data_IF_986762707081
#
_entry.id   IF_986762707081
#
_cell.length_a   1.000
_cell.length_b   1.000
_cell.length_c   1.000
_cell.angle_alpha   90.00
_cell.angle_beta   90.00
_cell.angle_gamma   90.00
#
_symmetry.space_group_name_H-M   'P 1'
#
loop_
_entity.id
_entity.type
_entity.pdbx_description
1 polymer ?
#
# COMPACT_ATOMS: atom_id res chain seq x y z
N UNK A 1 1.79 20.02 -37.62
CA UNK A 1 1.18 19.01 -37.78
C UNK A 1 1.38 17.85 -36.28
N UNK A 2 0.73 18.50 -35.33
CA UNK A 2 1.22 17.93 -33.97
C UNK A 2 0.75 16.44 -33.92
N UNK A 3 1.96 15.93 -33.76
CA UNK A 3 2.10 14.67 -33.07
C UNK A 3 0.90 14.23 -31.88
N UNK A 4 0.26 13.35 -32.22
CA UNK A 4 -1.10 12.38 -31.37
C UNK A 4 -0.04 11.50 -30.47
N UNK A 5 0.59 12.05 -29.63
CA UNK A 5 0.88 11.11 -28.27
C UNK A 5 -0.10 10.15 -28.47
N UNK A 6 0.04 9.06 -28.05
CA UNK A 6 -1.35 8.13 -27.86
C UNK A 6 -0.90 8.04 -26.21
N UNK A 7 -1.93 9.16 -25.46
CA UNK A 7 -2.04 9.47 -24.28
C UNK A 7 -3.09 8.27 -24.21
N UNK A 8 -2.97 7.28 -23.27
CA UNK A 8 -3.40 6.18 -22.62
C UNK A 8 -4.66 7.17 -21.86
N UNK A 9 -5.63 6.27 -21.70
CA UNK A 9 -7.08 6.34 -21.17
C UNK A 9 -6.73 7.24 -19.83
N UNK A 10 -7.36 8.26 -20.07
CA UNK A 10 -7.08 9.13 -18.83
C UNK A 10 -8.83 9.65 -18.03
N UNK A 11 -8.86 9.30 -16.47
CA UNK A 11 -10.16 9.51 -15.86
C UNK A 11 -10.13 11.00 -15.56
N UNK A 12 -8.96 11.33 -14.84
CA UNK A 12 -9.06 13.19 -14.52
C UNK A 12 -7.60 13.48 -14.59
N UNK A 13 -7.50 14.72 -14.76
CA UNK A 13 -6.14 15.54 -14.77
C UNK A 13 -5.98 16.84 -13.56
N UNK A 14 -4.57 17.01 -12.67
CA UNK A 14 -4.28 17.77 -11.85
C UNK A 14 -3.13 18.69 -12.32
N UNK A 15 -3.40 19.59 -11.76
CA UNK A 15 -2.31 20.91 -12.21
C UNK A 15 -0.95 20.49 -10.85
N UNK A 16 -0.18 20.96 -11.38
CA UNK A 16 1.27 20.61 -10.42
C UNK A 16 2.13 21.82 -11.00
N UNK A 17 3.12 21.97 -10.16
CA UNK A 17 4.23 23.16 -10.35
C UNK A 17 4.36 23.17 -12.12
N UNK A 18 4.98 22.12 -12.33
CA UNK A 18 5.10 21.90 -13.26
C UNK A 18 4.61 21.38 -14.73
N UNK A 19 3.48 21.46 -14.72
CA UNK A 19 2.47 21.23 -15.77
C UNK A 19 1.01 20.06 -15.15
N UNK A 20 0.40 19.85 -15.89
CA UNK A 20 -1.53 19.10 -15.75
C UNK A 20 -0.41 17.88 -16.10
N UNK A 21 -1.00 16.85 -15.38
CA UNK A 21 -0.71 15.56 -15.08
C UNK A 21 -2.19 14.88 -15.29
N UNK A 22 -1.60 13.73 -15.79
CA UNK A 22 -3.40 13.09 -16.39
C UNK A 22 -3.53 11.97 -15.93
N UNK A 23 -4.25 11.36 -14.82
CA UNK A 23 -4.47 10.11 -14.03
C UNK A 23 -5.41 9.16 -15.07
N UNK A 24 -4.78 7.94 -14.62
CA UNK A 24 -5.49 6.53 -14.90
C UNK A 24 -6.14 5.85 -13.69
N UNK A 25 -7.31 6.37 -13.27
CA UNK A 25 -7.55 5.59 -12.19
C UNK A 25 -8.25 4.03 -12.40
N UNK A 26 -7.70 3.31 -13.28
CA UNK A 26 -8.03 1.86 -13.37
C UNK A 26 -7.40 1.30 -12.48
N UNK A 27 -8.32 0.13 -11.62
CA UNK A 27 -7.18 -0.73 -10.80
C UNK A 27 -6.49 0.44 -9.29
N UNK A 28 -6.70 0.91 -8.89
CA UNK A 28 -6.29 2.22 -8.25
C UNK A 28 -6.50 1.39 -6.71
N UNK A 29 -7.68 0.75 -6.56
CA UNK A 29 -8.34 0.18 -5.61
C UNK A 29 -7.22 -1.14 -5.09
N UNK A 30 -7.02 -1.80 -6.09
CA UNK A 30 -6.01 -2.99 -6.54
C UNK A 30 -4.69 -2.93 -5.58
N UNK A 31 -4.35 -1.65 -6.71
CA UNK A 31 -2.93 -1.16 -6.28
C UNK A 31 -2.91 -0.94 -5.08
N UNK A 32 -3.94 -0.57 -4.12
CA UNK A 32 -3.99 0.25 -2.79
C UNK A 32 -3.57 -1.01 -2.26
N UNK A 33 -4.36 -2.02 -1.76
CA UNK A 33 -5.03 -3.21 -1.28
C UNK A 33 -3.44 -3.63 -0.06
N UNK A 34 -1.79 -3.34 -0.95
CA UNK A 34 -1.05 -4.10 -0.05
C UNK A 34 -0.91 -5.31 0.77
N UNK A 35 -1.41 -6.26 -1.03
CA UNK A 35 -1.41 -7.89 -0.17
C UNK A 35 -0.07 -8.51 -0.31
N UNK A 36 0.57 -8.35 0.85
CA UNK A 36 1.40 -8.69 1.14
C UNK A 36 1.09 -10.29 1.84
N UNK A 37 1.96 -11.20 1.57
CA UNK A 37 1.85 -12.54 2.24
C UNK A 37 1.89 -12.62 3.40
N UNK A 38 1.47 -13.23 4.31
CA UNK A 38 1.90 -13.31 6.07
C UNK A 38 2.62 -14.52 6.06
N UNK A 39 2.76 -15.24 5.67
CA UNK A 39 3.75 -16.32 5.47
C UNK A 39 5.03 -15.85 5.41
N UNK A 40 5.37 -15.26 4.49
CA UNK A 40 6.57 -14.50 3.94
C UNK A 40 7.41 -13.51 5.13
N UNK A 41 5.99 -12.51 5.53
CA UNK A 41 6.49 -12.11 6.64
C UNK A 41 7.13 -12.48 7.33
N UNK A 42 6.28 -13.89 8.27
CA UNK A 42 6.59 -14.13 9.57
C UNK A 42 8.27 -14.66 9.28
N UNK A 43 8.50 -15.18 7.92
CA UNK A 43 9.73 -15.82 8.35
C UNK A 43 10.76 -14.84 8.27
N UNK A 44 10.24 -13.77 6.90
CA UNK A 44 11.36 -12.40 7.84
C UNK A 44 11.65 -11.80 9.36
N UNK A 45 10.00 -11.97 9.40
CA UNK A 45 10.38 -11.60 10.94
C UNK A 45 11.49 -12.94 11.64
N UNK A 46 11.15 -14.00 11.50
CA UNK A 46 12.04 -14.68 12.19
C UNK A 46 13.06 -15.42 11.75
N UNK A 47 13.93 -14.55 10.92
CA UNK A 47 15.42 -14.32 9.86
C UNK A 47 16.07 -15.13 11.21
N UNK A 48 16.73 -15.77 11.58
CA UNK A 48 18.06 -16.25 12.01
C UNK A 48 19.69 -16.13 11.54
N UNK A 49 19.71 -15.58 10.09
CA UNK A 49 20.81 -15.14 9.92
C UNK A 49 21.02 -14.00 9.38
N UNK A 50 19.90 -12.53 9.78
CA UNK A 50 20.41 -11.56 9.56
C UNK A 50 19.25 -10.86 10.21
N UNK A 51 19.93 -9.72 11.39
CA UNK A 51 19.69 -9.14 12.30
C UNK A 51 18.63 -8.05 11.55
N UNK A 52 19.12 -7.42 10.72
CA UNK A 52 18.73 -6.16 10.21
C UNK A 52 17.50 -6.68 9.76
N UNK A 53 17.46 -7.44 9.65
CA UNK A 53 16.25 -8.31 8.17
C UNK A 53 15.20 -8.34 9.71
N UNK A 54 15.34 -8.55 10.72
CA UNK A 54 14.05 -8.71 12.35
C UNK A 54 14.11 -7.38 12.03
N UNK A 55 15.04 -6.43 12.24
CA UNK A 55 15.02 -5.06 12.65
C UNK A 55 13.92 -3.93 11.59
N UNK A 56 14.32 -4.27 10.40
CA UNK A 56 12.95 -3.45 9.91
C UNK A 56 12.19 -3.75 9.79
N UNK A 57 11.55 -5.76 9.72
CA UNK A 57 9.99 -5.78 9.71
C UNK A 57 9.67 -5.85 11.20
N UNK A 58 10.17 -5.16 12.49
CA UNK A 58 9.59 -5.48 13.90
C UNK A 58 8.05 -4.24 13.39
N UNK A 59 7.68 -3.35 13.10
CA UNK A 59 7.41 -2.39 13.07
C UNK A 59 5.27 -2.64 12.35
N UNK A 60 6.30 -3.60 10.99
CA UNK A 60 4.72 -4.31 10.23
C UNK A 60 4.10 -5.59 11.24
N UNK A 61 2.92 -4.73 11.24
CA UNK A 61 1.96 -5.95 11.75
C UNK A 61 1.03 -6.49 10.86
N UNK A 62 1.08 -7.81 10.37
CA UNK A 62 0.02 -8.47 9.21
C UNK A 62 -1.71 -8.16 9.43
N UNK A 63 -2.42 -7.94 8.60
CA UNK A 63 -3.46 -8.17 8.67
C UNK A 63 -4.27 -9.14 9.88
N UNK A 64 -3.82 -10.52 9.69
CA UNK A 64 -4.53 -11.04 10.57
C UNK A 64 -3.61 -11.12 11.95
N UNK A 65 -2.40 -10.37 12.70
CA UNK A 65 -2.58 -10.11 13.63
C UNK A 65 -3.07 -9.16 14.24
N UNK A 66 -3.37 -7.67 13.24
CA UNK A 66 -3.99 -6.75 13.98
C UNK A 66 -5.41 -7.20 13.77
N UNK A 67 -5.92 -8.49 12.97
CA UNK A 67 -7.57 -8.64 13.71
C UNK A 67 -7.28 -10.03 14.52
N UNK A 68 -6.45 -10.35 14.68
CA UNK A 68 -6.25 -11.22 16.18
C UNK A 68 -6.39 -10.64 17.24
N UNK A 69 -5.79 -9.10 17.09
CA UNK A 69 -5.78 -8.50 18.85
C UNK A 69 -6.86 -7.47 18.98
N UNK A 70 -7.86 -7.52 18.23
CA UNK A 70 -9.22 -6.45 18.29
C UNK A 70 -10.37 -7.63 19.07
N UNK A 71 -10.42 -9.04 19.10
CA UNK A 71 -10.87 -9.80 19.79
C UNK A 71 -11.44 -9.59 21.24
N UNK A 72 -11.00 -8.29 21.59
CA UNK A 72 -11.42 -7.86 23.10
C UNK A 72 -12.38 -6.21 22.97
N UNK A 73 -12.30 -5.87 22.02
CA UNK A 73 -13.06 -4.52 22.16
C UNK A 73 -14.58 -4.63 20.76
N UNK A 74 -15.25 -4.27 20.80
CA UNK A 74 -16.48 -3.90 19.87
C UNK A 74 -15.64 -2.55 19.64
N UNK A 75 -15.43 -2.82 18.09
CA UNK A 75 -14.70 -1.58 17.57
C UNK A 75 -15.65 -1.22 16.12
N UNK A 76 -15.67 0.04 15.80
CA UNK A 76 -16.20 0.94 14.29
C UNK A 76 -15.00 0.25 13.46
N UNK A 77 -15.39 0.02 12.44
CA UNK A 77 -15.06 -0.24 11.15
C UNK A 77 -13.63 0.38 11.05
N UNK A 78 -12.41 -0.61 11.40
CA UNK A 78 -10.97 -0.76 11.10
C UNK A 78 -10.97 -0.45 9.70
N UNK A 79 -10.24 0.87 9.21
CA UNK A 79 -9.86 1.35 8.28
C UNK A 79 -8.55 0.39 7.62
N UNK A 80 -8.57 -0.24 6.22
CA UNK A 80 -7.54 -1.03 5.89
C UNK A 80 -6.62 -0.29 5.58
N UNK A 81 -5.61 -0.31 5.89
CA UNK A 81 -4.18 0.64 5.83
C UNK A 81 -4.12 0.76 4.01
N UNK A 82 -3.94 2.01 3.54
CA UNK A 82 -3.35 2.31 2.34
C UNK A 82 -2.09 2.58 1.88
N UNK A 83 -1.50 2.06 0.72
CA UNK A 83 -0.45 2.36 0.21
C UNK A 83 0.31 4.20 0.39
N UNK A 84 -1.24 4.76 0.36
CA UNK A 84 -1.19 6.10 0.02
C UNK A 84 -0.73 6.78 2.02
N UNK A 85 -0.70 6.35 3.02
CA UNK A 85 -0.80 6.25 4.30
C UNK A 85 1.25 6.61 4.10
N UNK A 86 1.85 5.56 3.68
CA UNK A 86 3.15 5.79 4.03
C UNK A 86 4.08 6.59 3.91
N UNK A 87 3.21 8.37 3.75
CA UNK A 87 4.36 9.15 3.15
C UNK A 87 4.08 10.60 4.31
N UNK A 88 3.92 10.09 5.29
CA UNK A 88 3.91 11.48 6.38
C UNK A 88 4.75 11.82 7.43
#
# INVERSE_FOLDING_TARGET
MLEKFNMSEAHFAMRHYAGTVRYNVTNWLEKNKDPLNDTVVQVMKQSKKNALLVEVWQDYTTQEEAAAATKGISLKSERMRSVAEFSA
#
